data_IF_474046187145
#
_entry.id   IF_474046187145
#
_cell.length_a   1.000
_cell.length_b   1.000
_cell.length_c   1.000
_cell.angle_alpha   90.00
_cell.angle_beta   90.00
_cell.angle_gamma   90.00
#
_symmetry.space_group_name_H-M   'P 1'
#
loop_
_entity.id
_entity.type
_entity.pdbx_description
1 polymer ?
#
# COMPACT_ATOMS: atom_id res chain seq x y z
N UNK A 1 3.17 17.98 13.85
CA UNK A 1 3.98 17.40 12.85
C UNK A 1 2.99 17.49 11.61
N UNK A 2 3.67 17.73 10.46
CA UNK A 2 2.98 17.63 9.37
C UNK A 2 2.88 16.22 8.47
N UNK A 3 1.35 15.63 8.13
CA UNK A 3 1.15 14.39 7.84
C UNK A 3 1.92 14.11 6.24
N UNK A 4 2.62 13.45 6.14
CA UNK A 4 3.18 13.14 4.39
C UNK A 4 2.32 12.88 3.38
N UNK A 5 2.17 13.38 2.41
CA UNK A 5 1.33 13.02 1.45
C UNK A 5 2.03 11.51 0.64
N UNK A 6 1.10 10.92 0.75
CA UNK A 6 1.29 9.16 0.42
C UNK A 6 1.71 9.94 -1.31
N UNK A 7 1.13 10.51 -2.01
CA UNK A 7 1.52 10.37 -3.40
C UNK A 7 3.03 10.83 -3.30
N UNK A 8 4.00 11.59 -2.17
CA UNK A 8 5.60 11.37 -2.13
C UNK A 8 6.26 10.36 -2.20
N UNK A 9 5.07 8.51 -2.12
CA UNK A 9 6.21 8.27 -1.88
C UNK A 9 6.25 7.39 -3.64
N UNK A 10 7.52 6.57 -3.55
CA UNK A 10 8.40 6.25 -4.30
C UNK A 10 7.22 5.32 -5.35
N UNK A 11 6.26 4.27 -4.67
CA UNK A 11 5.45 3.80 -5.14
C UNK A 11 4.44 4.19 -5.61
N UNK A 12 3.93 4.95 -5.18
CA UNK A 12 2.88 6.21 -5.58
C UNK A 12 3.17 6.54 -6.88
N UNK A 13 4.33 7.02 -6.94
CA UNK A 13 4.73 7.81 -8.33
C UNK A 13 4.95 6.51 -9.10
N UNK A 14 5.50 5.77 -9.01
CA UNK A 14 5.57 4.72 -10.25
C UNK A 14 4.63 3.91 -10.46
N UNK A 15 3.26 3.96 -9.75
CA UNK A 15 1.53 3.82 -10.31
C UNK A 15 1.11 4.61 -11.59
N UNK A 16 1.88 5.94 -11.31
CA UNK A 16 0.97 6.67 -12.57
C UNK A 16 1.51 6.46 -14.10
N UNK A 17 1.01 6.10 -14.87
CA UNK A 17 0.97 6.10 -16.27
C UNK A 17 0.81 7.33 -16.91
N UNK A 18 2.50 7.68 -17.43
CA UNK A 18 3.08 8.18 -18.42
C UNK A 18 1.88 9.34 -18.95
N UNK A 19 1.61 10.48 -18.83
CA UNK A 19 0.95 11.46 -19.78
C UNK A 19 -0.96 10.84 -19.03
N UNK A 20 -0.88 10.49 -17.77
CA UNK A 20 -2.39 10.22 -17.19
C UNK A 20 -2.87 11.87 -16.52
N UNK A 21 -3.94 11.77 -16.31
CA UNK A 21 -4.23 12.78 -15.23
C UNK A 21 -3.34 13.22 -13.98
N UNK A 22 -2.91 12.12 -13.23
CA UNK A 22 -2.17 11.86 -11.77
C UNK A 22 -0.60 11.94 -12.06
N UNK A 23 0.00 11.21 -13.51
CA UNK A 23 1.23 11.79 -13.84
C UNK A 23 1.93 12.94 -14.04
N UNK A 24 1.03 13.72 -15.12
CA UNK A 24 0.76 15.59 -14.98
C UNK A 24 0.17 16.27 -13.68
N UNK A 25 -0.43 16.20 -13.25
CA UNK A 25 -0.88 16.78 -11.85
C UNK A 25 0.71 16.47 -10.89
N UNK A 26 0.88 15.52 -10.60
CA UNK A 26 2.15 15.21 -9.73
C UNK A 26 3.49 15.89 -10.27
N UNK A 27 4.11 16.24 -11.60
CA UNK A 27 4.96 16.64 -12.23
C UNK A 27 5.17 17.88 -12.68
N UNK A 28 3.81 18.30 -12.47
CA UNK A 28 3.60 19.80 -12.54
C UNK A 28 3.70 20.69 -11.15
N UNK A 29 3.55 19.70 -9.92
CA UNK A 29 4.61 20.09 -8.86
C UNK A 29 5.98 19.86 -7.90
N UNK A 30 6.23 18.35 -9.10
CA UNK A 30 7.48 17.94 -8.46
C UNK A 30 8.07 18.08 -9.96
N UNK A 31 8.44 18.63 -10.42
CA UNK A 31 9.23 18.59 -12.00
C UNK A 31 10.46 17.98 -11.61
N UNK A 32 11.61 18.26 -10.54
CA UNK A 32 12.79 17.59 -9.96
C UNK A 32 12.28 16.23 -10.02
N UNK A 33 11.74 15.39 -10.02
CA UNK A 33 11.51 13.97 -9.11
C UNK A 33 10.83 13.39 -11.04
N UNK A 34 10.74 14.34 -11.90
CA UNK A 34 10.26 13.38 -13.56
C UNK A 34 11.45 12.84 -14.14
N UNK A 35 12.36 13.24 -14.31
CA UNK A 35 13.56 12.72 -15.42
C UNK A 35 13.97 11.30 -14.51
N UNK A 36 14.24 11.06 -13.29
CA UNK A 36 14.58 10.25 -12.42
C UNK A 36 13.16 9.23 -12.18
N UNK A 37 12.23 9.49 -12.34
CA UNK A 37 11.06 8.69 -12.12
C UNK A 37 10.85 7.98 -13.47
N UNK A 38 10.70 9.04 -14.83
CA UNK A 38 10.74 8.61 -15.82
C UNK A 38 11.95 7.16 -16.62
N UNK A 39 13.43 7.62 -16.07
CA UNK A 39 13.81 6.52 -16.20
C UNK A 39 14.11 5.52 -15.42
N UNK A 40 13.06 5.79 -14.29
CA UNK A 40 13.26 4.27 -13.68
C UNK A 40 11.85 3.15 -14.70
N UNK A 41 11.15 3.86 -14.94
CA UNK A 41 9.45 3.09 -15.26
C UNK A 41 9.79 3.21 -16.82
N UNK A 42 11.43 3.12 -17.12
CA UNK A 42 11.88 3.05 -18.92
C UNK A 42 12.55 1.46 -18.65
N UNK A 43 12.97 1.05 -16.93
CA UNK A 43 13.52 0.04 -16.79
C UNK A 43 12.16 -1.43 -16.82
N UNK A 44 12.65 -2.86 -17.16
CA UNK A 44 11.99 -3.69 -17.54
C UNK A 44 11.39 -4.12 -15.89
N UNK A 45 10.22 -4.62 -15.84
CA UNK A 45 9.73 -4.67 -14.54
C UNK A 45 9.58 -5.84 -13.86
N UNK A 46 9.49 -5.79 -12.65
CA UNK A 46 10.00 -6.94 -11.77
C UNK A 46 9.58 -8.48 -12.54
N UNK A 47 10.39 -9.66 -12.53
CA UNK A 47 10.18 -10.49 -13.31
C UNK A 47 9.96 -10.45 -14.95
N UNK A 48 10.30 -9.35 -15.56
CA UNK A 48 10.21 -9.34 -16.82
C UNK A 48 11.34 -9.90 -17.60
N UNK A 49 10.75 -10.74 -19.10
CA UNK A 49 11.44 -11.41 -19.62
C UNK A 49 12.89 -10.86 -20.10
N UNK A 50 12.71 -9.47 -20.42
CA UNK A 50 13.71 -8.87 -21.16
C UNK A 50 14.88 -8.37 -19.91
N UNK A 51 14.88 -8.85 -18.47
CA UNK A 51 15.56 -8.72 -17.40
C UNK A 51 17.09 -9.40 -17.43
N UNK A 52 18.30 -9.26 -17.05
CA UNK A 52 19.12 -9.81 -17.48
C UNK A 52 19.48 -11.15 -16.83
N UNK A 53 18.69 -10.99 -15.64
CA UNK A 53 18.68 -12.49 -14.50
C UNK A 53 17.13 -13.26 -14.28
N UNK A 54 16.49 -12.70 -15.39
CA UNK A 54 15.25 -13.68 -15.60
C UNK A 54 15.60 -15.02 -15.73
N UNK A 55 15.00 -15.91 -14.79
CA UNK A 55 14.23 -17.06 -14.85
C UNK A 55 12.99 -17.79 -14.63
N UNK A 56 12.47 -18.18 -15.39
CA UNK A 56 11.17 -18.05 -16.07
C UNK A 56 10.46 -19.31 -14.83
N UNK A 57 11.18 -20.06 -14.03
CA UNK A 57 10.10 -20.49 -12.76
C UNK A 57 10.55 -19.84 -11.66
N UNK A 58 11.33 -18.93 -11.30
CA UNK A 58 11.64 -18.16 -10.16
C UNK A 58 9.94 -16.99 -10.32
N UNK A 59 10.47 -16.51 -11.57
CA UNK A 59 9.50 -15.57 -12.18
C UNK A 59 7.99 -15.58 -12.29
N UNK A 60 7.50 -16.64 -12.22
CA UNK A 60 6.99 -17.06 -12.43
C UNK A 60 5.94 -17.57 -11.13
N UNK A 61 7.15 -17.95 -9.91
CA UNK A 61 6.54 -18.08 -8.68
C UNK A 61 6.00 -16.89 -7.77
N UNK A 62 6.84 -15.85 -8.18
CA UNK A 62 6.85 -14.37 -7.78
C UNK A 62 5.81 -13.63 -8.22
N UNK A 63 5.53 -13.85 -9.65
CA UNK A 63 4.35 -13.40 -10.15
C UNK A 63 3.11 -13.98 -9.38
N UNK A 64 3.06 -15.13 -9.05
CA UNK A 64 2.13 -16.41 -8.47
C UNK A 64 1.43 -15.68 -7.00
N UNK A 65 2.91 -15.42 -6.04
CA UNK A 65 2.36 -14.66 -4.94
C UNK A 65 2.16 -13.33 -4.64
N UNK A 66 2.29 -12.52 -5.87
CA UNK A 66 1.81 -11.22 -5.92
C UNK A 66 0.49 -10.98 -6.56
N UNK A 67 0.32 -12.09 -7.71
CA UNK A 67 -1.48 -11.90 -7.55
C UNK A 67 -2.01 -12.84 -6.66
N UNK A 68 -1.76 -13.42 -5.83
CA UNK A 68 -2.52 -14.37 -4.68
C UNK A 68 -2.77 -13.30 -3.54
N UNK A 69 -1.78 -12.05 -3.45
CA UNK A 69 -1.93 -10.75 -2.54
C UNK A 69 -2.54 -10.29 -2.58
N UNK A 70 -2.89 -9.90 -4.29
CA UNK A 70 -3.68 -8.76 -4.82
C UNK A 70 -4.93 -9.48 -4.99
N UNK A 71 -5.39 -10.83 -5.27
CA UNK A 71 -6.82 -11.18 -5.12
C UNK A 71 -7.18 -11.16 -3.56
N UNK A 72 -6.35 -11.38 -2.50
CA UNK A 72 -6.52 -10.85 -1.50
C UNK A 72 -7.14 -9.60 -0.78
N UNK A 73 -6.47 -8.66 -1.66
CA UNK A 73 -6.76 -7.35 -0.99
C UNK A 73 -8.29 -7.05 -0.75
N UNK A 74 -9.27 -7.09 -1.68
CA UNK A 74 -10.66 -6.76 -1.45
C UNK A 74 -11.10 -7.03 0.12
N UNK A 75 -10.43 -8.17 0.22
CA UNK A 75 -11.33 -9.17 1.88
C UNK A 75 -10.54 -8.17 2.90
N UNK A 76 -9.81 -6.96 2.78
CA UNK A 76 -9.17 -6.26 3.98
C UNK A 76 -10.52 -5.55 4.15
N UNK A 77 -11.34 -4.66 3.05
CA UNK A 77 -12.57 -3.84 3.60
C UNK A 77 -13.45 -4.47 3.41
N UNK A 78 -14.48 -3.74 3.91
CA UNK A 78 -16.30 -4.20 4.33
C UNK A 78 -16.74 -3.59 5.64
N UNK A 79 -17.77 -3.61 5.17
CA UNK A 79 -18.92 -3.42 6.03
C UNK A 79 -19.02 -3.91 7.81
N UNK A 80 -18.32 -2.90 8.92
CA UNK A 80 -18.46 -3.78 10.22
C UNK A 80 -20.11 -4.31 10.71
N UNK A 81 -19.77 -5.35 11.31
CA UNK A 81 -20.94 -6.01 11.45
C UNK A 81 -21.88 -5.00 12.47
N UNK A 82 -22.88 -5.44 12.73
CA UNK A 82 -24.09 -4.40 13.68
C UNK A 82 -24.26 -4.88 14.81
N UNK A 83 -23.77 -6.05 14.64
CA UNK A 83 -23.62 -6.83 16.02
C UNK A 83 -22.01 -6.78 16.91
N UNK A 84 -22.35 -5.88 18.09
CA UNK A 84 -21.52 -5.64 18.66
C UNK A 84 -21.08 -6.57 20.43
N UNK A 85 -20.50 -6.94 20.25
CA UNK A 85 -19.69 -7.65 21.24
C UNK A 85 -19.00 -6.75 23.02
N UNK A 86 -19.35 -6.81 23.69
CA UNK A 86 -18.66 -6.37 24.94
C UNK A 86 -17.57 -7.16 25.57
N UNK A 87 -16.52 -6.49 25.60
CA UNK A 87 -15.16 -7.25 26.72
C UNK A 87 -14.27 -6.26 27.00
N UNK A 88 -13.35 -6.67 27.55
CA UNK A 88 -12.65 -5.94 27.79
C UNK A 88 -11.26 -5.72 26.44
N UNK A 89 -10.26 -4.93 27.03
CA UNK A 89 -9.30 -4.77 26.14
C UNK A 89 -8.17 -5.84 25.62
N UNK A 90 -8.13 -5.94 26.90
CA UNK A 90 -7.26 -7.32 26.76
C UNK A 90 -7.82 -8.78 26.51
N UNK A 91 -9.12 -8.89 26.69
CA UNK A 91 -9.10 -10.19 26.21
C UNK A 91 -8.91 -9.99 24.17
N UNK A 92 -9.82 -8.63 23.80
CA UNK A 92 -9.38 -8.76 22.41
C UNK A 92 -7.96 -8.37 21.83
N UNK A 93 -6.95 -7.45 22.38
CA UNK A 93 -5.91 -7.74 22.43
C UNK A 93 -5.34 -9.25 22.44
N UNK A 94 -5.14 -9.80 23.21
CA UNK A 94 -5.09 -11.74 22.96
C UNK A 94 -5.58 -12.64 22.18
N UNK A 95 -6.83 -11.90 21.77
CA UNK A 95 -7.61 -12.66 20.63
C UNK A 95 -6.81 -12.37 19.32
N UNK A 96 -6.64 -10.98 18.83
CA UNK A 96 -6.22 -10.54 17.82
C UNK A 96 -4.91 -10.70 17.68
N UNK A 97 -3.88 -11.16 18.70
CA UNK A 97 -2.39 -11.86 19.16
C UNK A 97 -2.38 -13.14 18.40
N UNK A 98 -3.01 -13.99 18.91
CA UNK A 98 -3.32 -14.96 18.92
C UNK A 98 -3.34 -15.39 16.84
N UNK A 99 -4.74 -14.92 16.60
CA UNK A 99 -5.18 -14.59 15.24
C UNK A 99 -3.72 -14.47 14.32
N UNK A 100 -2.87 -13.63 14.64
CA UNK A 100 -1.68 -13.32 13.68
C UNK A 100 -0.71 -14.56 14.17
N UNK A 101 -0.74 -15.12 15.05
CA UNK A 101 -0.06 -16.50 14.92
C UNK A 101 -0.28 -17.57 14.26
N UNK A 102 -1.73 -17.74 14.41
CA UNK A 102 -2.29 -18.64 14.03
C UNK A 102 -2.12 -18.67 11.93
N UNK A 103 -1.67 -16.77 11.81
CA UNK A 103 -1.30 -16.72 9.99
C UNK A 103 -0.10 -16.68 10.33
N UNK A 104 0.64 -16.98 10.96
CA UNK A 104 2.06 -17.20 10.59
C UNK A 104 2.86 -16.04 11.00
N UNK A 105 2.15 -15.23 11.76
CA UNK A 105 3.32 -14.04 12.34
C UNK A 105 4.33 -14.30 13.30
N UNK A 106 5.72 -14.33 12.63
CA UNK A 106 6.81 -14.60 13.91
C UNK A 106 6.36 -13.55 15.49
N UNK A 107 6.14 -12.61 14.97
CA UNK A 107 6.24 -11.30 16.09
C UNK A 107 5.30 -10.71 16.03
N UNK A 108 4.09 -9.91 17.11
CA UNK A 108 2.99 -9.18 17.07
C UNK A 108 2.88 -8.50 18.26
N UNK A 109 2.53 -6.86 17.87
CA UNK A 109 2.21 -6.15 19.31
C UNK A 109 1.04 -5.43 18.55
N UNK A 110 0.57 -4.39 19.71
CA UNK A 110 -0.35 -3.39 19.56
C UNK A 110 0.30 -1.86 20.14
N UNK A 111 0.04 -1.06 19.34
CA UNK A 111 0.40 0.13 19.46
C UNK A 111 -1.05 1.22 19.37
N UNK A 112 -0.42 2.37 20.20
CA UNK A 112 -1.66 3.69 20.06
C UNK A 112 -1.31 4.65 18.91
N UNK A 113 -2.19 4.22 18.00
CA UNK A 113 -2.24 5.27 16.89
C UNK A 113 -2.43 6.74 16.91
N UNK A 114 -1.83 7.45 16.08
CA UNK A 114 -1.19 8.85 16.27
C UNK A 114 -1.50 9.52 14.92
N UNK A 115 -2.21 11.16 14.87
CA UNK A 115 -2.45 11.46 13.83
C UNK A 115 -1.47 11.77 12.92
N UNK A 116 -0.15 11.89 13.38
CA UNK A 116 1.21 11.85 12.55
C UNK A 116 1.40 10.70 11.48
N UNK A 117 0.71 9.70 11.93
CA UNK A 117 0.82 7.83 11.37
C UNK A 117 0.56 8.00 10.39
N UNK A 118 -0.88 8.73 9.81
CA UNK A 118 -1.96 8.68 8.57
C UNK A 118 -1.60 9.71 7.60
N UNK A 119 -1.48 9.49 6.33
CA UNK A 119 -1.15 10.03 5.14
C UNK A 119 -1.91 11.20 4.98
N UNK A 120 -1.96 12.62 4.69
CA UNK A 120 -2.79 14.07 4.43
C UNK A 120 -3.53 13.75 2.90
N UNK A 121 -2.71 12.93 2.35
CA UNK A 121 -3.81 12.48 0.82
C UNK A 121 -3.18 11.13 0.14
N UNK A 122 -4.34 10.43 -0.07
CA UNK A 122 -3.93 9.08 -0.64
C UNK A 122 -3.23 9.84 -1.83
N UNK A 123 -2.67 8.49 -3.15
CA UNK A 123 -2.09 8.54 -4.03
C UNK A 123 -1.65 7.40 -4.20
N UNK A 124 -1.35 6.31 -3.86
CA UNK A 124 -0.78 5.39 -4.30
C UNK A 124 -1.84 4.05 -5.67
N UNK A 125 -2.90 4.48 -4.88
CA UNK A 125 -3.85 3.98 -5.60
C UNK A 125 -4.71 4.44 -6.90
N UNK A 126 -5.34 4.92 -8.12
CA UNK A 126 -5.47 5.81 -9.04
C UNK A 126 -6.89 6.24 -8.81
N UNK A 127 -7.78 5.37 -8.33
CA UNK A 127 -9.28 5.37 -7.51
C UNK A 127 -9.36 6.74 -6.09
N UNK A 128 -8.11 6.61 -5.77
CA UNK A 128 -7.91 7.69 -4.78
C UNK A 128 -7.05 8.90 -4.69
N UNK A 129 -6.53 9.28 -5.95
CA UNK A 129 -5.44 10.28 -6.20
C UNK A 129 -5.57 11.51 -5.66
N UNK A 130 -5.23 11.78 -4.44
CA UNK A 130 -5.22 13.44 -4.12
C UNK A 130 -6.28 13.39 -2.86
N UNK A 131 -7.04 12.01 -2.60
CA UNK A 131 -8.35 12.14 -1.94
C UNK A 131 -7.83 12.52 -0.14
N UNK A 132 -8.29 13.81 0.15
CA UNK A 132 -7.58 13.98 1.25
C UNK A 132 -8.09 13.14 2.66
N UNK A 133 -7.35 12.05 3.69
CA UNK A 133 -7.41 11.82 4.78
C UNK A 133 -8.02 12.60 5.61
N UNK A 134 -9.46 12.45 6.41
CA UNK A 134 -9.92 13.01 7.37
C UNK A 134 -10.25 12.09 7.97
N UNK A 135 -10.52 11.04 8.40
CA UNK A 135 -10.65 10.04 8.92
C UNK A 135 -9.61 9.25 9.58
N UNK A 136 -9.63 9.92 10.47
CA UNK A 136 -7.85 9.17 11.37
C UNK A 136 -9.35 8.01 12.85
N UNK A 137 -9.17 6.80 11.95
CA UNK A 137 -9.80 5.64 12.58
C UNK A 137 -9.00 5.01 13.67
N UNK A 138 -9.49 4.58 14.65
CA UNK A 138 -8.15 3.99 15.91
C UNK A 138 -7.95 2.49 15.48
#
# INVERSE_FOLDING_TARGET
MTRYDERDTMFARMNYEAGSPEYRDYYSMHPELKEVDDDLRGRPDLCDFSSPSYEPFEASEVRSNFSLIEDLRPLCEGMPSNNRFRSDSSSFTDLVKRVAHDFGADLVGVAEMKPEFYYSHRGRHREHYGKKITDLLP
#
